data_IF_483110116940
#
_entry.id   IF_483110116940
#
_cell.length_a   1.000
_cell.length_b   1.000
_cell.length_c   1.000
_cell.angle_alpha   90.00
_cell.angle_beta   90.00
_cell.angle_gamma   90.00
#
_symmetry.space_group_name_H-M   'P 1'
#
loop_
_entity.id
_entity.type
_entity.pdbx_description
1 polymer ?
#
# COMPACT_ATOMS: atom_id res chain seq x y z
N UNK A 1 -1.95 -17.47 -8.20
CA UNK A 1 -2.11 -16.56 -8.21
C UNK A 1 -0.92 -16.64 -7.49
N UNK A 2 -0.30 -15.48 -7.64
CA UNK A 2 0.97 -15.19 -6.21
C UNK A 2 0.16 -14.33 -5.37
N UNK A 3 1.35 -14.26 -4.07
CA UNK A 3 0.33 -13.05 -2.94
C UNK A 3 0.36 -11.35 -3.64
N UNK A 4 0.52 -11.10 -4.33
CA UNK A 4 0.06 -9.76 -5.21
C UNK A 4 0.37 -10.01 -6.99
N UNK A 5 -0.91 -9.59 -7.04
CA UNK A 5 -1.08 -10.06 -8.41
C UNK A 5 -2.13 -8.41 -8.98
N UNK A 6 -1.61 -8.02 -10.47
CA UNK A 6 -2.08 -6.53 -11.08
C UNK A 6 -2.59 -7.43 -12.07
N UNK A 7 -3.98 -7.17 -12.93
CA UNK A 7 -4.62 -7.20 -13.90
C UNK A 7 -4.61 -5.84 -14.40
N UNK A 8 -4.13 -5.81 -15.77
CA UNK A 8 -4.39 -4.41 -16.50
C UNK A 8 -4.52 -3.50 -15.88
N UNK A 9 -3.76 -2.94 -14.65
CA UNK A 9 -3.99 -2.16 -14.17
C UNK A 9 -3.78 -0.75 -14.42
N UNK A 10 -4.69 0.30 -14.04
CA UNK A 10 -4.63 1.55 -14.81
C UNK A 10 -4.99 2.60 -13.51
N UNK A 11 -4.15 3.48 -13.66
CA UNK A 11 -4.26 4.65 -12.47
C UNK A 11 -4.15 6.02 -13.04
N UNK A 12 -5.25 6.78 -13.22
CA UNK A 12 -5.11 8.21 -13.58
C UNK A 12 -5.42 9.27 -12.65
N UNK A 13 -4.58 10.24 -12.32
CA UNK A 13 -4.65 11.37 -11.24
C UNK A 13 -5.37 12.45 -12.15
N UNK A 14 -6.38 12.68 -11.44
CA UNK A 14 -7.70 14.00 -11.71
C UNK A 14 -7.41 15.00 -11.15
N UNK A 15 -6.53 16.29 -11.52
CA UNK A 15 -6.42 17.21 -11.43
C UNK A 15 -7.34 18.74 -11.89
N UNK A 16 -8.60 19.15 -10.69
CA UNK A 16 -9.24 20.16 -11.72
C UNK A 16 -8.43 21.57 -11.13
N UNK A 17 -8.63 21.96 -12.17
CA UNK A 17 -7.93 23.59 -12.49
C UNK A 17 -8.85 24.71 -12.39
N UNK A 18 -8.99 25.03 -10.98
CA UNK A 18 -10.62 26.01 -10.99
C UNK A 18 -10.31 27.34 -11.34
N UNK A 19 -8.60 27.88 -12.09
CA UNK A 19 -8.95 29.13 -12.75
C UNK A 19 -9.88 28.93 -14.46
N UNK A 20 -9.34 27.33 -14.53
CA UNK A 20 -10.14 27.53 -16.22
C UNK A 20 -10.80 26.83 -16.14
N UNK A 21 -11.46 26.10 -15.05
CA UNK A 21 -12.59 25.36 -14.81
C UNK A 21 -12.24 23.91 -16.10
N UNK A 22 -11.17 23.34 -15.77
CA UNK A 22 -10.79 22.10 -16.70
C UNK A 22 -10.22 21.17 -15.71
N UNK A 23 -10.45 20.02 -16.33
CA UNK A 23 -9.69 19.03 -14.91
C UNK A 23 -8.58 18.56 -16.17
N UNK A 24 -7.45 18.46 -15.74
CA UNK A 24 -6.20 17.80 -15.87
C UNK A 24 -5.71 16.56 -15.40
N UNK A 25 -5.67 15.43 -16.65
CA UNK A 25 -5.20 13.62 -16.46
C UNK A 25 -4.17 13.46 -16.88
N UNK A 26 -3.69 12.88 -15.79
CA UNK A 26 -2.21 12.52 -15.56
C UNK A 26 -2.13 11.04 -15.44
N UNK A 27 -2.09 10.35 -16.05
CA UNK A 27 -1.66 8.76 -16.60
C UNK A 27 -0.53 8.11 -15.81
N UNK A 28 -0.16 7.86 -14.60
CA UNK A 28 0.59 7.02 -13.90
C UNK A 28 0.53 5.53 -13.89
N UNK A 29 -0.23 4.86 -14.53
CA UNK A 29 -0.22 3.77 -14.70
C UNK A 29 -1.14 3.31 -16.04
N UNK A 30 -0.97 1.97 -17.26
CA UNK A 30 -1.55 2.31 -18.05
C UNK A 30 -1.71 0.78 -18.78
N UNK A 31 -2.25 0.19 -17.73
CA UNK A 31 -2.30 -1.66 -18.21
C UNK A 31 -1.02 -2.28 -17.89
N UNK A 32 -0.88 -1.89 -16.14
CA UNK A 32 0.30 -2.83 -15.85
C UNK A 32 -0.44 -4.17 -15.09
N UNK A 33 0.19 -5.25 -16.09
CA UNK A 33 0.21 -6.46 -14.85
C UNK A 33 1.63 -7.55 -14.78
N UNK A 34 1.36 -8.15 -13.22
CA UNK A 34 2.32 -8.49 -12.84
C UNK A 34 1.73 -9.48 -12.35
N UNK A 35 2.53 -10.73 -11.24
CA UNK A 35 1.99 -11.73 -10.39
C UNK A 35 3.23 -11.61 -9.79
N UNK A 36 3.42 -11.69 -8.03
CA UNK A 36 4.44 -11.54 -7.20
C UNK A 36 4.14 -12.80 -6.73
N UNK A 37 4.93 -13.61 -6.22
CA UNK A 37 4.67 -14.83 -5.54
C UNK A 37 4.92 -14.89 -4.00
N UNK A 38 4.69 -15.45 -2.76
CA UNK A 38 5.30 -15.47 -2.13
C UNK A 38 7.08 -15.85 -1.55
N UNK A 39 7.51 -15.14 -0.82
CA UNK A 39 8.64 -15.51 -0.70
C UNK A 39 9.91 -14.55 -1.71
N UNK A 40 9.07 -14.11 -2.99
CA UNK A 40 9.48 -12.92 -3.94
C UNK A 40 10.48 -11.62 -3.24
N UNK A 41 11.72 -10.99 -3.60
CA UNK A 41 12.20 -10.32 -3.29
C UNK A 41 11.86 -9.08 -4.77
N UNK A 42 11.84 -8.34 -4.45
CA UNK A 42 11.04 -7.59 -6.22
C UNK A 42 11.82 -5.99 -6.02
N UNK A 43 12.51 -5.72 -7.33
CA UNK A 43 12.29 -4.26 -7.27
C UNK A 43 12.29 -3.74 -8.39
N UNK A 44 11.45 -2.53 -8.21
CA UNK A 44 10.65 -1.68 -9.44
C UNK A 44 11.42 -0.86 -9.52
N UNK A 45 12.29 -0.73 -10.71
CA UNK A 45 13.30 0.41 -11.45
C UNK A 45 12.15 1.28 -12.00
N UNK A 46 12.77 2.75 -12.26
CA UNK A 46 12.44 3.53 -12.95
C UNK A 46 12.96 4.70 -12.35
N UNK A 47 12.75 5.62 -13.22
CA UNK A 47 12.82 7.14 -12.88
C UNK A 47 11.54 7.82 -12.41
N UNK A 48 12.12 9.11 -11.70
CA UNK A 48 11.08 9.79 -11.04
C UNK A 48 9.58 10.29 -11.84
N UNK A 49 8.38 9.76 -11.98
CA UNK A 49 7.34 9.85 -12.35
C UNK A 49 7.08 8.99 -13.16
N UNK A 50 7.77 7.32 -12.98
CA UNK A 50 7.19 6.40 -14.12
C UNK A 50 6.05 5.50 -13.12
N UNK A 51 5.19 6.16 -12.38
CA UNK A 51 4.12 5.46 -11.58
C UNK A 51 5.09 3.93 -10.51
N UNK A 52 6.40 4.19 -10.27
CA UNK A 52 6.36 3.40 -8.97
C UNK A 52 5.57 3.31 -7.62
N UNK A 53 5.59 4.24 -7.22
CA UNK A 53 4.70 5.18 -6.00
C UNK A 53 3.35 4.75 -6.10
N UNK A 54 3.00 5.06 -6.99
CA UNK A 54 1.31 5.09 -7.50
C UNK A 54 1.23 3.49 -7.57
N UNK A 55 1.62 2.40 -8.35
CA UNK A 55 1.59 0.92 -8.12
C UNK A 55 1.65 0.79 -6.49
N UNK A 56 2.69 0.96 -5.78
CA UNK A 56 2.49 0.64 -3.98
C UNK A 56 1.52 0.72 -3.17
N UNK A 57 0.70 2.36 -3.77
CA UNK A 57 -0.18 2.59 -2.89
C UNK A 57 -1.02 2.01 -3.16
N UNK A 58 -1.81 1.69 -4.37
CA UNK A 58 -2.86 0.85 -5.20
C UNK A 58 -2.15 -0.61 -4.34
N UNK A 59 -1.94 -1.18 -3.37
CA UNK A 59 -1.83 -2.18 -2.43
C UNK A 59 -2.29 -1.66 -1.51
N UNK A 60 -3.70 -1.38 -1.11
CA UNK A 60 -4.41 -1.38 -0.34
C UNK A 60 -5.36 0.44 0.19
N UNK A 61 -4.17 1.33 -0.96
CA UNK A 61 -4.17 3.41 -0.01
C UNK A 61 -4.82 4.02 -1.32
N UNK A 62 -4.93 3.14 -2.39
CA UNK A 62 -5.67 3.97 -3.39
C UNK A 62 -6.08 2.96 -4.09
N UNK A 63 -7.62 3.22 -5.09
CA UNK A 63 -7.89 2.14 -5.88
C UNK A 63 -7.94 2.77 -7.05
N UNK A 64 -7.29 1.33 -8.05
CA UNK A 64 -7.18 1.33 -9.10
C UNK A 64 -8.29 2.65 -10.04
N UNK A 65 -8.41 3.00 -11.18
CA UNK A 65 -9.17 3.58 -12.58
C UNK A 65 -9.67 2.79 -12.86
N UNK A 66 -8.53 1.68 -13.54
CA UNK A 66 -9.66 0.33 -13.96
C UNK A 66 -8.11 -0.60 -13.86
N UNK A 67 -9.01 -1.98 -13.91
CA UNK A 67 -8.29 -2.97 -13.61
C UNK A 67 -8.33 -3.55 -12.20
N UNK A 68 -7.39 -4.79 -12.01
CA UNK A 68 -7.52 -4.76 -10.55
C UNK A 68 -6.65 -5.49 -9.62
N UNK A 69 -6.02 -5.26 -8.81
CA UNK A 69 -5.05 -5.75 -7.56
C UNK A 69 -5.67 -6.52 -7.18
N UNK A 70 -5.03 -8.07 -6.60
CA UNK A 70 -5.41 -8.79 -5.32
C UNK A 70 -3.73 -9.07 -4.75
N UNK A 71 -4.39 -9.19 -3.50
CA UNK A 71 -3.35 -9.31 -1.97
C UNK A 71 -3.98 -10.56 -1.29
N UNK A 72 -3.31 -11.53 -1.61
CA UNK A 72 -3.18 -12.66 -0.69
C UNK A 72 -4.68 -13.24 -1.25
N UNK A 73 -5.11 -13.15 -2.53
CA UNK A 73 -6.40 -13.55 -3.43
C UNK A 73 -7.57 -12.40 -3.02
N UNK A 74 -7.42 -11.52 -1.95
CA UNK A 74 -8.36 -10.36 -1.79
C UNK A 74 -8.28 -9.55 -2.63
N UNK A 75 -9.20 -8.59 -3.55
CA UNK A 75 -9.58 -7.60 -4.07
C UNK A 75 -9.34 -6.32 -3.29
N UNK A 76 -8.61 -5.45 -3.85
CA UNK A 76 -8.27 -4.33 -2.75
C UNK A 76 -9.22 -3.09 -2.85
N UNK A 77 -10.40 -3.60 -4.13
CA UNK A 77 -11.39 -2.62 -4.69
C UNK A 77 -12.36 -2.94 -3.80
N UNK A 78 -12.50 -3.84 -2.64
CA UNK A 78 -13.65 -4.90 -2.33
C UNK A 78 -13.91 -3.93 -0.58
N UNK A 79 -14.99 -3.77 -0.18
CA UNK A 79 -14.81 -3.02 0.78
C UNK A 79 -14.85 -3.74 2.04
N UNK A 80 -15.64 -5.05 2.17
CA UNK A 80 -15.61 -5.95 2.91
C UNK A 80 -14.16 -6.41 3.53
N UNK A 81 -12.83 -6.35 2.74
CA UNK A 81 -11.90 -7.12 2.40
C UNK A 81 -10.83 -6.21 3.27
N UNK A 82 -10.69 -4.70 2.71
CA UNK A 82 -10.46 -3.12 2.95
C UNK A 82 -9.10 -3.70 4.09
N UNK A 83 -9.66 -3.54 5.63
CA UNK A 83 -9.19 -4.27 6.38
C UNK A 83 -8.37 -5.31 6.66
N UNK A 84 -8.33 -6.58 6.10
CA UNK A 84 -7.86 -7.62 5.89
C UNK A 84 -6.06 -7.21 4.94
N UNK A 85 -6.70 -6.69 3.64
CA UNK A 85 -5.69 -5.90 2.85
C UNK A 85 -4.63 -5.45 3.58
N UNK A 86 -4.90 -3.91 4.09
CA UNK A 86 -4.18 -3.14 5.24
C UNK A 86 -3.11 -3.99 5.97
N UNK A 87 -3.86 -5.07 6.81
CA UNK A 87 -3.21 -5.61 7.62
C UNK A 87 -1.74 -6.70 6.89
N UNK A 88 -2.56 -7.09 5.49
CA UNK A 88 -1.39 -8.16 4.87
C UNK A 88 -0.64 -7.67 4.64
N UNK A 89 -0.83 -6.16 3.65
CA UNK A 89 0.14 -5.19 3.20
C UNK A 89 1.03 -4.15 4.10
N UNK A 90 2.07 -4.32 4.40
CA UNK A 90 2.44 -2.58 5.14
C UNK A 90 2.88 -2.11 4.10
N UNK A 91 3.19 -0.38 3.88
CA UNK A 91 3.84 0.29 3.14
C UNK A 91 5.04 1.27 4.33
N UNK A 92 6.09 1.19 3.80
CA UNK A 92 7.15 2.17 4.49
C UNK A 92 6.60 3.57 3.00
N UNK A 93 6.55 4.80 3.06
CA UNK A 93 6.44 5.69 2.56
C UNK A 93 7.84 6.65 2.44
N UNK A 94 8.42 7.10 0.91
CA UNK A 94 9.14 7.81 0.84
C UNK A 94 9.93 8.55 2.11
N UNK A 95 8.97 9.61 3.10
CA UNK A 95 9.61 9.83 4.14
C UNK A 95 9.04 9.37 5.21
N UNK A 96 10.17 8.39 5.68
CA UNK A 96 9.69 7.54 6.68
C UNK A 96 9.48 8.05 8.28
N UNK A 97 10.43 9.26 8.41
CA UNK A 97 10.84 10.05 9.52
C UNK A 97 9.49 10.14 10.24
N UNK A 98 8.51 11.03 9.03
CA UNK A 98 7.26 11.38 9.24
C UNK A 98 6.36 10.25 9.73
N UNK A 99 6.15 9.03 9.84
CA UNK A 99 5.55 8.03 10.22
C UNK A 99 5.74 7.40 11.19
N UNK A 100 6.94 7.75 11.96
CA UNK A 100 7.16 7.52 13.48
C UNK A 100 5.99 8.53 14.23
N UNK A 101 5.61 7.67 15.31
CA UNK A 101 4.46 7.94 16.07
C UNK A 101 4.98 8.20 17.84
N UNK A 102 5.60 7.32 18.00
CA UNK A 102 5.96 7.05 19.41
C UNK A 102 6.94 7.71 19.31
N UNK A 103 7.13 8.02 21.18
CA UNK A 103 8.29 8.97 21.61
C UNK A 103 9.12 7.58 21.56
N UNK A 104 9.18 6.61 22.09
CA UNK A 104 10.24 5.51 22.29
C UNK A 104 9.85 4.26 21.44
N UNK A 105 10.97 3.24 21.05
CA UNK A 105 10.96 2.24 20.04
C UNK A 105 9.69 1.69 20.42
N UNK A 106 9.70 0.87 21.55
CA UNK A 106 8.68 -0.14 21.31
C UNK A 106 7.51 0.29 21.42
N UNK A 107 7.15 1.90 21.64
CA UNK A 107 5.38 1.68 21.43
C UNK A 107 5.16 2.26 20.53
N UNK A 108 6.26 2.88 19.19
CA UNK A 108 5.77 3.06 17.60
C UNK A 108 5.94 1.53 17.33
N UNK A 109 6.64 0.62 17.37
CA UNK A 109 6.36 -0.60 16.83
C UNK A 109 5.44 -1.21 17.58
N UNK A 110 4.44 -1.19 18.66
CA UNK A 110 3.50 -1.41 19.13
C UNK A 110 1.99 -0.82 18.67
N UNK A 111 2.30 0.24 18.05
CA UNK A 111 1.22 1.28 17.94
C UNK A 111 0.01 0.76 16.51
N UNK A 112 0.79 0.11 15.56
CA UNK A 112 0.17 -0.83 14.69
C UNK A 112 -0.96 -1.83 15.36
N UNK A 113 -0.33 -2.81 15.40
CA UNK A 113 -1.03 -3.90 16.24
C UNK A 113 -1.77 -3.60 17.29
N UNK A 114 -1.60 -2.40 18.41
CA UNK A 114 -3.00 -1.59 19.21
C UNK A 114 -3.65 -1.18 18.35
N UNK A 115 -3.86 -0.75 17.28
CA UNK A 115 -4.67 -0.09 16.55
C UNK A 115 -5.63 -1.30 15.70
N UNK A 116 -4.81 -2.48 15.46
CA UNK A 116 -5.94 -3.86 14.87
C UNK A 116 -6.07 -4.53 16.37
N UNK A 117 -6.49 -4.11 17.43
CA UNK A 117 -7.17 -4.75 18.19
C UNK A 117 -6.49 -6.08 18.97
N UNK A 118 -5.14 -5.79 18.66
CA UNK A 118 -4.62 -7.01 19.43
C UNK A 118 -4.27 -6.82 20.98
N UNK A 119 -4.24 -8.77 21.41
CA UNK A 119 -4.48 -8.05 23.00
C UNK A 119 -3.02 -7.93 23.79
N UNK A 120 -2.68 -6.90 24.72
CA UNK A 120 -1.45 -6.31 24.79
C UNK A 120 -0.26 -7.13 25.17
N UNK A 121 -0.74 -8.42 25.72
CA UNK A 121 0.19 -9.60 26.04
C UNK A 121 1.11 -9.65 24.67
N UNK A 122 0.10 -10.23 23.55
CA UNK A 122 1.06 -10.40 22.25
C UNK A 122 1.13 -9.27 21.68
N UNK A 123 0.96 -7.92 22.10
CA UNK A 123 1.48 -6.87 21.49
C UNK A 123 3.03 -7.03 21.56
N UNK A 124 3.17 -6.90 22.81
CA UNK A 124 4.53 -7.00 23.47
C UNK A 124 5.46 -8.18 22.82
N UNK A 125 4.71 -9.52 22.74
CA UNK A 125 5.51 -10.36 22.10
C UNK A 125 6.09 -9.86 20.98
N UNK A 126 5.29 -9.61 20.14
CA UNK A 126 5.42 -9.20 18.68
C UNK A 126 6.26 -8.49 18.38
N UNK A 127 6.48 -6.47 19.38
CA UNK A 127 7.04 -5.58 19.69
C UNK A 127 8.82 -6.22 19.41
N UNK A 128 9.09 -7.22 20.82
CA UNK A 128 10.25 -8.00 20.84
C UNK A 128 10.84 -8.86 19.81
N UNK A 129 9.51 -9.80 19.06
CA UNK A 129 10.19 -10.24 17.63
C UNK A 129 10.56 -9.51 16.99
N UNK A 130 9.93 -8.29 16.89
CA UNK A 130 9.93 -7.40 15.26
C UNK A 130 11.50 -6.79 15.46
N UNK A 131 12.02 -6.39 16.70
CA UNK A 131 12.97 -6.03 17.19
C UNK A 131 14.19 -6.88 17.30
N UNK A 132 13.72 -7.61 17.33
CA UNK A 132 15.63 -8.95 17.31
C UNK A 132 16.10 -8.73 15.98
#
# INVERSE_FOLDING_TARGET
>A
MGIIKAVNLIFDYIRHDEEEDKDEVSHALKGVSLDIKEGDFVAILGHNGSGKSTFAKLNGILLPTDGTVYISKMRTDDEEHLWDVRKTAGMVFQNPDNQIIGNVVEEDVGFGPANMGVPTEEIWARVDKSLE
#
